data_IF_327451772082
#
_entry.id   IF_327451772082
#
_cell.length_a   1.000
_cell.length_b   1.000
_cell.length_c   1.000
_cell.angle_alpha   90.00
_cell.angle_beta   90.00
_cell.angle_gamma   90.00
#
_symmetry.space_group_name_H-M   'P 1'
#
loop_
_entity.id
_entity.type
_entity.pdbx_description
1 polymer ?
#
# COMPACT_ATOMS: atom_id res chain seq x y z
N UNK A 1 -6.61 -17.67 -31.24
CA UNK A 1 -5.80 -18.92 -30.54
C UNK A 1 -4.36 -19.02 -31.70
N UNK A 2 -4.81 -20.01 -32.65
CA UNK A 2 -4.86 -20.62 -33.94
C UNK A 2 -3.65 -19.57 -34.20
N UNK A 3 -4.14 -18.75 -35.15
CA UNK A 3 -3.85 -17.37 -36.15
C UNK A 3 -1.99 -17.16 -34.96
N UNK A 4 -2.40 -17.07 -34.16
CA UNK A 4 -1.10 -16.68 -32.76
C UNK A 4 -0.30 -17.80 -33.25
N UNK A 5 -0.35 -19.10 -32.79
CA UNK A 5 0.32 -19.59 -33.33
C UNK A 5 1.08 -20.13 -34.03
N UNK A 6 0.23 -19.96 -35.47
CA UNK A 6 1.08 -19.69 -36.75
C UNK A 6 1.73 -18.59 -37.25
N UNK A 7 1.39 -17.60 -36.52
CA UNK A 7 2.48 -16.38 -36.95
C UNK A 7 3.76 -16.58 -36.26
N UNK A 8 4.12 -17.11 -34.92
CA UNK A 8 4.75 -17.67 -34.11
C UNK A 8 5.96 -18.65 -34.77
N UNK A 9 5.14 -19.38 -35.49
CA UNK A 9 5.97 -20.67 -35.72
C UNK A 9 6.24 -19.94 -37.34
N UNK A 10 5.96 -18.79 -37.69
CA UNK A 10 6.52 -18.24 -39.10
C UNK A 10 7.93 -17.69 -38.69
N UNK A 11 7.54 -16.63 -37.70
CA UNK A 11 8.46 -15.86 -37.20
C UNK A 11 9.70 -17.03 -36.89
N UNK A 12 9.59 -18.24 -36.12
CA UNK A 12 10.47 -18.96 -35.78
C UNK A 12 11.44 -19.62 -36.73
N UNK A 13 10.51 -19.83 -37.94
CA UNK A 13 11.20 -20.17 -39.51
C UNK A 13 11.93 -19.47 -39.85
N UNK A 14 11.53 -18.32 -40.18
CA UNK A 14 12.21 -16.90 -40.41
C UNK A 14 13.17 -16.51 -39.75
N UNK A 15 13.58 -16.77 -38.48
CA UNK A 15 14.66 -16.26 -37.75
C UNK A 15 15.67 -17.44 -37.86
N UNK A 16 15.32 -18.70 -38.04
CA UNK A 16 16.40 -19.85 -38.23
C UNK A 16 17.46 -19.55 -39.62
N UNK A 17 16.94 -18.79 -40.89
CA UNK A 17 17.22 -18.41 -41.76
C UNK A 17 18.26 -17.97 -42.29
N UNK A 18 19.14 -16.99 -40.56
CA UNK A 18 19.93 -16.72 -40.54
C UNK A 18 21.63 -17.24 -40.51
N UNK A 19 22.93 -16.46 -40.85
CA UNK A 19 24.19 -16.97 -41.11
C UNK A 19 24.36 -17.42 -40.13
N UNK A 20 24.14 -16.86 -38.79
CA UNK A 20 24.70 -17.65 -37.32
C UNK A 20 23.35 -17.59 -36.74
N UNK A 21 22.64 -18.70 -35.97
CA UNK A 21 21.54 -18.43 -34.85
C UNK A 21 21.69 -19.55 -33.51
N UNK A 22 21.47 -18.76 -33.00
CA UNK A 22 21.77 -19.27 -31.40
C UNK A 22 20.29 -19.22 -30.93
N UNK A 23 19.81 -20.74 -30.40
CA UNK A 23 18.61 -20.72 -29.72
C UNK A 23 18.93 -21.50 -28.34
N UNK A 24 18.35 -20.52 -27.30
CA UNK A 24 18.24 -20.84 -25.78
C UNK A 24 16.71 -21.18 -25.28
N UNK A 25 17.15 -21.91 -24.05
CA UNK A 25 16.04 -22.33 -23.54
C UNK A 25 16.33 -22.34 -21.97
N UNK A 26 15.71 -22.44 -20.63
CA UNK A 26 15.95 -22.52 -19.43
C UNK A 26 15.37 -23.65 -19.66
N UNK A 27 16.44 -24.93 -18.53
CA UNK A 27 16.08 -25.62 -17.97
C UNK A 27 15.22 -25.93 -16.78
N UNK A 28 15.19 -24.67 -15.99
CA UNK A 28 14.74 -24.29 -14.78
C UNK A 28 13.57 -23.06 -15.60
N UNK A 29 11.98 -22.73 -14.53
CA UNK A 29 11.59 -21.33 -14.51
C UNK A 29 11.47 -21.65 -12.87
N UNK A 30 11.49 -20.51 -12.32
CA UNK A 30 10.75 -20.40 -11.13
C UNK A 30 10.96 -21.75 -10.10
N UNK A 31 11.80 -22.44 -10.50
CA UNK A 31 12.90 -23.60 -9.53
C UNK A 31 11.56 -25.00 -10.25
N UNK A 32 10.95 -24.90 -10.75
CA UNK A 32 10.48 -25.99 -11.54
C UNK A 32 10.77 -26.13 -13.24
N UNK A 33 11.31 -27.63 -13.12
CA UNK A 33 11.80 -28.04 -14.94
C UNK A 33 10.82 -26.71 -15.52
N UNK A 34 11.14 -26.70 -17.01
CA UNK A 34 10.87 -25.79 -18.04
C UNK A 34 10.71 -27.10 -19.10
N UNK A 35 9.75 -26.66 -19.65
CA UNK A 35 9.74 -27.50 -20.88
C UNK A 35 9.81 -26.69 -22.21
N UNK A 36 10.73 -27.21 -22.92
CA UNK A 36 11.30 -26.86 -24.49
C UNK A 36 9.87 -26.39 -24.87
N UNK A 37 10.21 -25.69 -26.08
CA UNK A 37 9.08 -24.89 -26.95
C UNK A 37 9.10 -25.79 -27.86
N UNK A 38 7.88 -26.35 -28.58
CA UNK A 38 7.44 -27.31 -29.43
C UNK A 38 7.99 -26.83 -30.66
N UNK A 39 8.61 -25.54 -31.19
CA UNK A 39 8.97 -25.69 -32.10
C UNK A 39 10.49 -25.92 -32.08
N UNK A 40 11.43 -26.03 -31.14
CA UNK A 40 12.53 -26.63 -30.57
C UNK A 40 12.21 -28.64 -30.70
N UNK A 41 11.34 -28.73 -30.92
CA UNK A 41 10.88 -29.89 -30.23
C UNK A 41 11.08 -30.84 -31.89
N UNK A 42 10.14 -29.74 -32.95
CA UNK A 42 9.87 -30.28 -33.94
C UNK A 42 11.29 -30.05 -34.75
N UNK A 43 12.02 -29.38 -34.25
CA UNK A 43 13.65 -28.61 -35.53
C UNK A 43 14.43 -30.02 -35.00
N UNK A 44 15.02 -30.33 -33.25
CA UNK A 44 15.04 -31.57 -33.00
C UNK A 44 14.92 -33.04 -34.13
N UNK A 45 13.34 -32.76 -34.16
CA UNK A 45 13.02 -33.90 -35.34
C UNK A 45 13.65 -34.17 -36.56
N UNK A 46 13.49 -33.04 -37.23
CA UNK A 46 13.64 -32.64 -38.89
C UNK A 46 15.20 -32.82 -38.95
N UNK A 47 15.82 -32.10 -37.67
CA UNK A 47 17.41 -32.42 -37.83
C UNK A 47 18.06 -33.46 -37.88
N UNK A 48 17.07 -34.53 -36.73
CA UNK A 48 18.02 -35.56 -36.34
C UNK A 48 19.15 -36.24 -35.75
N UNK A 49 19.46 -37.06 -34.89
CA UNK A 49 20.17 -37.34 -33.53
C UNK A 49 21.71 -36.39 -34.03
N UNK A 50 22.12 -36.24 -34.90
CA UNK A 50 23.51 -36.45 -35.58
C UNK A 50 23.71 -34.49 -35.96
N UNK A 51 22.88 -34.37 -36.39
CA UNK A 51 23.05 -32.92 -36.53
C UNK A 51 23.17 -32.11 -35.48
N UNK A 52 21.72 -32.27 -34.53
CA UNK A 52 21.27 -31.73 -33.33
C UNK A 52 22.28 -31.77 -31.85
N UNK A 53 22.96 -33.23 -31.88
CA UNK A 53 23.82 -33.26 -31.01
C UNK A 53 24.90 -32.84 -31.17
N UNK A 54 25.29 -32.17 -32.69
CA UNK A 54 26.35 -31.50 -32.74
C UNK A 54 26.21 -30.03 -32.65
N UNK A 55 25.01 -29.32 -32.97
CA UNK A 55 24.20 -28.05 -32.43
C UNK A 55 24.68 -27.45 -31.10
N UNK A 56 23.91 -28.57 -29.89
CA UNK A 56 23.88 -28.28 -29.05
C UNK A 56 25.70 -28.60 -28.68
N UNK A 57 26.44 -29.71 -28.76
CA UNK A 57 28.34 -28.74 -28.48
C UNK A 57 28.87 -27.78 -28.90
N UNK A 58 27.95 -27.33 -30.02
CA UNK A 58 28.83 -25.60 -30.73
C UNK A 58 28.14 -24.89 -29.30
N UNK A 59 26.73 -25.26 -29.03
CA UNK A 59 26.15 -24.19 -28.39
C UNK A 59 26.32 -23.91 -26.87
N UNK A 60 27.19 -25.08 -26.33
CA UNK A 60 27.61 -24.95 -24.70
C UNK A 60 29.15 -24.00 -24.67
N UNK A 61 29.88 -23.60 -25.59
CA UNK A 61 30.38 -22.36 -25.49
C UNK A 61 29.84 -21.06 -24.85
N UNK A 62 28.37 -20.99 -25.33
CA UNK A 62 27.64 -19.95 -24.84
C UNK A 62 27.15 -20.05 -23.51
N UNK A 63 26.44 -21.15 -22.80
CA UNK A 63 26.60 -21.65 -21.52
C UNK A 63 28.01 -21.14 -20.95
N UNK A 64 28.86 -21.37 -20.99
CA UNK A 64 30.29 -21.29 -20.68
C UNK A 64 30.19 -19.74 -20.56
N UNK A 65 30.32 -19.21 -21.28
CA UNK A 65 30.25 -17.58 -21.13
C UNK A 65 29.40 -17.37 -20.27
N UNK A 66 27.97 -17.58 -19.68
CA UNK A 66 26.87 -17.28 -18.80
C UNK A 66 27.35 -17.50 -17.68
N UNK A 67 28.01 -18.74 -17.63
CA UNK A 67 28.93 -19.08 -16.48
C UNK A 67 29.72 -18.43 -15.79
N UNK A 68 30.47 -17.92 -16.42
CA UNK A 68 31.74 -16.97 -16.70
C UNK A 68 31.33 -16.17 -16.06
N UNK A 69 30.21 -15.29 -16.49
CA UNK A 69 29.88 -14.08 -15.98
C UNK A 69 28.93 -13.67 -14.68
N UNK A 70 28.31 -14.84 -14.47
CA UNK A 70 28.03 -15.24 -13.05
C UNK A 70 29.35 -15.60 -11.70
N UNK A 71 30.55 -15.60 -12.43
CA UNK A 71 31.47 -16.34 -11.51
C UNK A 71 32.49 -15.07 -11.15
N UNK A 72 31.66 -13.89 -10.12
CA UNK A 72 33.01 -12.92 -10.11
C UNK A 72 34.55 -13.27 -9.37
N UNK A 73 35.14 -12.43 -9.35
CA UNK A 73 36.52 -12.96 -8.75
C UNK A 73 36.64 -12.94 -7.29
N UNK A 74 35.70 -12.02 -6.67
CA UNK A 74 35.20 -11.48 -5.26
C UNK A 74 34.07 -11.63 -4.79
N UNK A 75 33.12 -12.24 -4.09
CA UNK A 75 31.81 -12.44 -3.58
C UNK A 75 31.61 -11.20 -2.26
N UNK A 76 31.51 -9.88 -2.57
CA UNK A 76 31.41 -9.45 -1.61
C UNK A 76 30.13 -8.90 -1.07
N UNK A 77 29.35 -9.89 -0.04
CA UNK A 77 28.14 -9.85 0.64
C UNK A 77 27.36 -7.81 1.04
N UNK A 78 26.93 -7.95 0.10
CA UNK A 78 26.01 -6.56 0.48
C UNK A 78 25.12 -6.27 1.46
N UNK A 79 25.32 -5.54 2.26
CA UNK A 79 25.03 -5.18 3.65
C UNK A 79 23.49 -4.58 3.26
N UNK A 80 22.92 -4.63 4.40
CA UNK A 80 21.69 -3.70 4.18
C UNK A 80 21.96 -2.09 4.61
N UNK A 81 21.11 -1.40 3.44
CA UNK A 81 21.35 0.39 3.72
C UNK A 81 20.85 0.88 4.84
N UNK A 82 22.16 1.58 5.15
CA UNK A 82 22.01 2.64 6.20
C UNK A 82 22.13 4.45 5.80
N UNK A 83 21.41 4.71 4.99
CA UNK A 83 21.30 6.10 4.92
C UNK A 83 21.15 7.04 5.81
N UNK A 84 22.36 8.11 5.62
CA UNK A 84 22.06 9.21 7.43
C UNK A 84 22.70 9.96 6.94
N UNK A 85 21.23 11.07 6.38
CA UNK A 85 21.39 12.12 5.00
C UNK A 85 21.45 13.27 6.30
N UNK A 86 22.27 14.10 6.12
CA UNK A 86 22.53 15.65 6.85
C UNK A 86 20.67 16.12 6.90
N UNK A 87 20.85 16.59 8.60
CA UNK A 87 19.60 16.94 9.12
C UNK A 87 18.85 17.92 8.85
N UNK A 88 19.67 18.71 7.75
CA UNK A 88 18.87 19.97 6.70
C UNK A 88 17.62 19.37 5.87
N UNK A 89 18.52 18.07 5.30
CA UNK A 89 17.37 17.40 4.44
C UNK A 89 16.58 16.70 4.94
N UNK A 90 16.82 16.15 6.04
CA UNK A 90 15.48 15.53 6.84
C UNK A 90 13.89 15.98 6.77
N UNK A 91 12.86 15.27 6.24
CA UNK A 91 11.68 16.00 6.05
C UNK A 91 11.29 16.60 7.39
N UNK A 92 10.63 17.62 7.48
CA UNK A 92 9.89 18.39 8.63
C UNK A 92 8.28 18.49 8.39
N UNK A 93 8.23 18.08 7.79
CA UNK A 93 6.51 17.52 6.86
C UNK A 93 6.12 16.58 6.51
N UNK A 94 5.15 15.63 7.21
CA UNK A 94 4.64 14.09 6.73
C UNK A 94 2.87 14.32 7.07
N UNK A 95 2.05 13.75 6.49
CA UNK A 95 0.93 13.26 6.58
C UNK A 95 1.39 11.92 7.83
N UNK A 96 -0.03 11.51 8.21
CA UNK A 96 -0.50 10.61 9.17
C UNK A 96 -0.23 9.10 8.64
N UNK A 97 -0.34 9.08 7.37
CA UNK A 97 0.30 7.96 6.11
C UNK A 97 1.58 7.71 6.50
N UNK A 98 2.23 8.65 5.64
CA UNK A 98 3.54 8.66 5.95
C UNK A 98 4.39 8.22 7.17
N UNK A 99 3.70 8.48 8.28
CA UNK A 99 4.57 7.85 9.62
C UNK A 99 4.43 6.69 9.84
N UNK A 100 3.27 5.94 9.21
CA UNK A 100 3.36 4.55 9.22
C UNK A 100 4.09 3.83 8.89
N UNK A 101 4.25 4.24 7.10
CA UNK A 101 5.49 3.94 6.20
C UNK A 101 6.62 4.45 6.75
N UNK A 102 7.07 5.33 7.47
CA UNK A 102 8.33 5.81 8.51
C UNK A 102 8.49 4.77 9.29
N UNK A 103 7.55 4.11 10.39
CA UNK A 103 7.72 3.22 11.49
C UNK A 103 7.50 1.90 10.81
N UNK A 104 7.43 1.51 9.46
CA UNK A 104 7.92 0.44 8.87
C UNK A 104 8.77 -0.20 8.42
N UNK A 105 9.30 0.98 7.46
CA UNK A 105 10.39 0.77 6.48
C UNK A 105 10.99 2.69 6.62
N UNK A 106 11.91 2.98 7.07
CA UNK A 106 12.43 4.23 7.14
C UNK A 106 13.28 4.33 5.89
N UNK A 107 13.40 3.72 5.14
CA UNK A 107 14.34 3.56 3.92
C UNK A 107 13.10 4.34 2.97
N UNK A 108 12.01 3.56 3.13
CA UNK A 108 11.05 4.34 2.05
C UNK A 108 10.85 5.60 2.35
N UNK A 109 10.87 6.75 3.79
CA UNK A 109 10.49 7.81 3.65
C UNK A 109 11.97 8.84 2.98
N UNK A 110 13.37 7.99 3.21
CA UNK A 110 14.64 8.44 2.50
C UNK A 110 14.72 8.29 1.19
N UNK A 111 13.83 7.44 0.28
CA UNK A 111 13.65 7.17 -1.08
C UNK A 111 12.87 8.71 -1.64
N UNK A 112 11.58 8.71 -0.72
CA UNK A 112 10.65 9.24 -1.64
C UNK A 112 10.78 10.72 -1.46
N UNK A 113 10.90 11.05 -0.01
CA UNK A 113 11.24 12.28 0.55
C UNK A 113 12.30 13.05 0.13
N UNK A 114 13.62 12.47 0.30
CA UNK A 114 14.55 12.74 0.72
C UNK A 114 15.41 12.69 -0.77
N UNK A 115 15.47 11.39 -1.16
CA UNK A 115 15.78 11.50 -2.76
C UNK A 115 14.94 12.04 -3.97
N UNK A 116 13.52 12.13 -3.76
CA UNK A 116 12.20 12.74 -4.42
C UNK A 116 12.34 12.00 -5.65
N UNK A 117 12.07 10.14 -5.45
CA UNK A 117 12.37 9.23 -6.30
C UNK A 117 10.58 8.83 -6.60
N UNK A 118 10.30 8.75 -7.11
CA UNK A 118 9.07 8.36 -7.89
C UNK A 118 9.10 7.20 -8.50
N UNK A 119 7.92 5.46 -8.12
CA UNK A 119 7.92 4.52 -9.08
C UNK A 119 7.23 5.08 -10.53
N UNK A 120 7.83 4.73 -11.57
CA UNK A 120 7.61 5.14 -12.97
C UNK A 120 6.31 3.95 -12.88
N UNK A 121 5.48 4.00 -13.14
CA UNK A 121 3.91 3.27 -13.61
C UNK A 121 4.37 2.92 -14.40
N UNK A 122 3.99 0.97 -14.93
CA UNK A 122 4.32 0.52 -16.16
C UNK A 122 3.07 1.07 -17.67
N UNK A 123 3.41 1.27 -18.53
CA UNK A 123 2.99 1.32 -19.81
C UNK A 123 1.57 0.23 -19.52
N UNK A 124 0.71 0.91 -19.76
CA UNK A 124 -0.56 -0.28 -20.21
C UNK A 124 -0.78 -0.86 -18.30
N UNK A 125 -0.28 -0.04 -17.60
CA UNK A 125 -0.87 -0.44 -16.16
C UNK A 125 -2.65 -1.15 -16.11
N UNK A 126 -2.00 -2.19 -15.25
CA UNK A 126 -3.95 -2.90 -14.79
C UNK A 126 -4.22 -2.14 -14.08
N UNK A 127 -5.73 -2.32 -13.85
CA UNK A 127 -7.02 -1.27 -12.56
C UNK A 127 -6.26 -2.46 -11.66
N UNK A 128 -5.79 -1.55 -10.75
CA UNK A 128 -5.61 -2.12 -9.01
C UNK A 128 -6.70 -1.87 -7.93
N UNK A 129 -6.55 -2.69 -6.93
CA UNK A 129 -7.35 -2.57 -5.82
C UNK A 129 -7.32 -0.75 -5.28
N UNK A 130 -6.17 -0.46 -5.58
CA UNK A 130 -5.97 1.26 -5.67
C UNK A 130 -7.33 2.36 -5.98
N UNK A 131 -7.12 2.02 -7.64
CA UNK A 131 -7.95 2.66 -8.10
C UNK A 131 -9.94 2.58 -7.74
N UNK A 132 -9.59 1.26 -7.76
CA UNK A 132 -10.81 0.73 -7.01
C UNK A 132 -11.25 1.36 -5.68
N UNK A 133 -10.44 1.58 -4.70
CA UNK A 133 -10.53 2.08 -3.52
C UNK A 133 -10.87 3.62 -3.49
N UNK A 134 -10.24 4.23 -4.08
CA UNK A 134 -9.63 5.70 -4.66
C UNK A 134 -11.75 6.27 -5.38
N UNK A 135 -12.10 5.31 -6.05
CA UNK A 135 -13.53 5.75 -6.64
C UNK A 135 -14.24 5.42 -5.36
N UNK A 136 -14.15 4.14 -4.51
CA UNK A 136 -15.34 4.22 -3.51
C UNK A 136 -15.27 5.65 -2.49
N UNK A 137 -13.96 5.66 -2.11
CA UNK A 137 -13.92 7.17 -1.17
C UNK A 137 -14.46 7.96 -1.92
N UNK A 138 -14.28 8.65 -2.95
CA UNK A 138 -14.64 9.92 -3.61
C UNK A 138 -15.90 10.03 -3.31
N UNK A 139 -16.59 8.81 -4.12
CA UNK A 139 -17.82 8.29 -3.85
C UNK A 139 -18.34 8.59 -3.01
N UNK A 140 -18.02 8.07 -1.58
CA UNK A 140 -18.40 8.38 -0.11
C UNK A 140 -18.41 9.87 0.16
N UNK A 141 -16.79 10.47 -0.05
CA UNK A 141 -16.74 11.61 -0.04
C UNK A 141 -17.77 12.83 -0.25
N UNK A 142 -18.41 12.50 -1.73
CA UNK A 142 -19.23 13.40 -2.72
C UNK A 142 -20.05 13.29 -1.89
N UNK A 143 -20.68 11.90 -2.07
CA UNK A 143 -22.19 11.99 -0.62
C UNK A 143 -21.71 12.37 0.71
N UNK A 144 -20.89 12.41 1.41
CA UNK A 144 -20.94 12.63 3.10
C UNK A 144 -21.17 14.21 3.16
N UNK A 145 -20.10 14.92 2.24
CA UNK A 145 -20.06 16.27 1.82
C UNK A 145 -21.83 17.24 1.63
N UNK A 146 -22.10 16.20 0.60
CA UNK A 146 -23.40 17.42 -0.26
C UNK A 146 -24.49 16.91 0.89
N UNK A 147 -24.53 15.70 1.42
CA UNK A 147 -25.60 15.73 2.28
C UNK A 147 -24.88 15.40 4.06
N UNK A 148 -24.45 16.43 4.03
CA UNK A 148 -23.67 16.36 5.40
C UNK A 148 -24.88 16.99 6.46
N UNK A 149 -25.61 17.49 6.22
CA UNK A 149 -26.82 18.18 7.39
C UNK A 149 -28.18 17.46 7.37
N UNK A 150 -28.63 16.93 6.10
CA UNK A 150 -29.68 15.94 5.85
C UNK A 150 -29.97 14.98 4.86
N UNK A 151 -30.20 13.59 5.50
CA UNK A 151 -30.24 12.43 4.17
C UNK A 151 -31.13 12.33 3.58
N UNK A 152 -30.96 12.50 1.89
CA UNK A 152 -32.03 12.34 0.87
C UNK A 152 -32.72 11.04 1.33
N UNK A 153 -33.84 10.83 0.54
CA UNK A 153 -34.97 9.79 0.35
C UNK A 153 -34.77 8.31 0.68
N UNK A 154 -33.95 8.65 -0.34
CA UNK A 154 -33.12 7.53 -0.98
C UNK A 154 -31.59 7.39 -0.97
N UNK A 155 -30.96 7.06 0.20
CA UNK A 155 -29.23 7.30 0.61
C UNK A 155 -27.98 6.20 -0.31
N UNK A 156 -29.41 5.09 -0.66
CA UNK A 156 -28.53 3.94 -1.29
C UNK A 156 -28.75 4.61 -3.07
N UNK A 157 -29.34 5.15 -3.86
CA UNK A 157 -29.59 5.40 -4.92
C UNK A 157 -29.35 6.36 -5.09
N UNK A 158 -29.13 7.54 -4.33
CA UNK A 158 -27.83 8.82 -4.41
C UNK A 158 -26.65 8.65 -4.43
N UNK A 159 -26.63 7.63 -3.69
CA UNK A 159 -25.05 7.36 -3.54
C UNK A 159 -23.96 6.39 -4.90
N UNK A 160 -25.71 5.54 -5.45
CA UNK A 160 -25.51 4.71 -6.49
C UNK A 160 -24.70 5.59 -7.76
N UNK A 161 -25.80 6.75 -8.11
CA UNK A 161 -25.53 7.77 -9.18
C UNK A 161 -23.87 8.45 -8.99
N UNK A 162 -23.93 8.56 -7.75
CA UNK A 162 -22.42 9.54 -7.39
C UNK A 162 -21.42 8.77 -7.68
N UNK A 163 -21.75 7.32 -7.55
CA UNK A 163 -20.64 6.67 -7.73
C UNK A 163 -20.54 6.21 -9.30
N UNK A 164 -21.74 6.27 -10.58
CA UNK A 164 -21.47 5.98 -11.67
C UNK A 164 -20.60 7.15 -11.92
N UNK A 165 -20.63 8.56 -11.75
CA UNK A 165 -19.47 9.48 -12.03
C UNK A 165 -18.10 9.21 -11.61
N UNK A 166 -18.32 8.40 -10.70
CA UNK A 166 -16.46 8.30 -10.24
C UNK A 166 -16.05 7.05 -10.85
N UNK A 167 -16.66 6.18 -10.82
CA UNK A 167 -16.55 5.07 -11.66
C UNK A 167 -16.71 4.76 -12.98
N UNK A 168 -17.07 6.04 -13.70
CA UNK A 168 -17.24 6.13 -15.35
C UNK A 168 -15.74 5.54 -15.77
N UNK A 169 -14.11 6.20 -15.51
CA UNK A 169 -13.30 6.02 -16.09
C UNK A 169 -12.72 4.92 -15.93
N UNK A 170 -13.51 3.97 -15.12
CA UNK A 170 -12.66 2.22 -14.81
C UNK A 170 -13.64 1.20 -15.68
N UNK A 171 -15.30 1.65 -15.93
CA UNK A 171 -15.83 1.01 -16.93
C UNK A 171 -15.87 0.70 -18.14
N UNK A 172 -14.48 1.34 -18.75
CA UNK A 172 -13.85 0.96 -19.95
C UNK A 172 -13.02 -0.41 -20.12
N UNK A 173 -13.01 -0.77 -18.65
CA UNK A 173 -11.93 -1.57 -18.14
C UNK A 173 -13.23 -3.09 -18.14
N UNK A 174 -13.32 -4.06 -18.92
CA UNK A 174 -14.56 -5.34 -18.62
C UNK A 174 -14.43 -5.89 -17.09
N UNK A 175 -13.07 -5.73 -16.33
CA UNK A 175 -12.93 -6.36 -15.01
C UNK A 175 -13.43 -5.67 -13.85
N UNK A 176 -13.87 -4.21 -14.11
CA UNK A 176 -14.50 -3.57 -13.04
C UNK A 176 -16.26 -3.21 -13.50
N UNK A 177 -16.07 -3.45 -14.98
CA UNK A 177 -17.42 -3.40 -14.77
C UNK A 177 -18.53 -4.27 -14.56
N UNK A 178 -17.63 -5.48 -14.94
CA UNK A 178 -18.03 -6.80 -14.15
C UNK A 178 -17.70 -7.44 -12.36
N UNK A 179 -17.08 -7.00 -12.42
CA UNK A 179 -16.96 -7.58 -10.86
C UNK A 179 -16.87 -6.14 -9.80
N UNK A 180 -16.69 -4.70 -10.10
CA UNK A 180 -16.26 -3.90 -9.13
C UNK A 180 -17.40 -3.10 -8.89
N UNK A 181 -18.47 -2.20 -10.35
CA UNK A 181 -19.60 -1.99 -10.10
C UNK A 181 -20.58 -2.52 -9.37
N UNK A 182 -20.57 -3.79 -9.54
CA UNK A 182 -21.51 -4.94 -8.69
C UNK A 182 -21.41 -4.13 -6.95
N UNK A 183 -20.09 -4.95 -7.04
CA UNK A 183 -19.72 -5.05 -5.74
C UNK A 183 -20.31 -3.13 -4.94
N UNK A 184 -19.80 -2.43 -5.65
CA UNK A 184 -20.00 -0.99 -5.34
C UNK A 184 -21.99 -0.87 -4.95
N UNK A 185 -22.52 -1.22 -6.13
CA UNK A 185 -24.33 -1.06 -5.60
C UNK A 185 -24.28 -1.93 -4.24
N UNK A 186 -23.57 -2.89 -3.86
CA UNK A 186 -24.07 -3.70 -2.93
C UNK A 186 -23.42 -2.83 -1.47
N UNK A 187 -22.47 -2.10 -1.74
CA UNK A 187 -21.98 -1.14 -0.61
C UNK A 187 -22.53 -0.23 -0.51
N UNK A 188 -22.97 0.63 -1.67
CA UNK A 188 -24.22 2.00 -1.87
C UNK A 188 -26.00 1.39 -0.71
N UNK A 189 -26.01 -0.08 -1.24
CA UNK A 189 -26.83 0.14 -0.33
C UNK A 189 -26.95 -0.34 1.08
N UNK A 190 -25.66 -1.00 1.20
CA UNK A 190 -25.75 -1.31 2.85
C UNK A 190 -25.05 0.12 3.21
N UNK A 191 -24.16 0.85 2.99
CA UNK A 191 -23.89 2.07 3.33
C UNK A 191 -24.90 3.16 3.32
N UNK A 192 -26.55 3.40 2.75
CA UNK A 192 -27.42 4.13 2.70
C UNK A 192 -28.23 3.61 4.06
N UNK A 193 -28.27 2.51 4.27
CA UNK A 193 -29.02 1.65 5.64
C UNK A 193 -28.12 1.83 7.26
N UNK A 194 -26.61 1.89 6.85
CA UNK A 194 -26.03 1.72 7.94
C UNK A 194 -25.86 3.50 8.22
N UNK A 195 -26.05 4.47 7.99
CA UNK A 195 -26.11 5.84 7.60
C UNK A 195 -27.26 6.44 7.89
N UNK A 196 -28.11 6.26 7.59
CA UNK A 196 -29.60 5.98 8.21
C UNK A 196 -29.75 5.66 9.59
N UNK A 197 -29.22 4.55 10.24
CA UNK A 197 -29.40 4.27 11.29
C UNK A 197 -28.21 4.86 12.39
N UNK A 198 -26.91 5.42 11.28
CA UNK A 198 -26.38 5.95 12.60
C UNK A 198 -26.57 7.35 12.76
N UNK A 199 -27.66 8.33 11.82
CA UNK A 199 -27.39 9.87 12.39
C UNK A 199 -28.05 9.96 13.42
N UNK A 200 -28.79 8.93 13.86
CA UNK A 200 -29.76 9.71 15.60
C UNK A 200 -28.95 10.52 16.19
N UNK A 201 -27.65 9.92 16.48
CA UNK A 201 -26.77 10.24 17.50
C UNK A 201 -25.50 10.82 17.01
N UNK A 202 -25.89 11.31 16.00
CA UNK A 202 -24.67 12.63 15.08
C UNK A 202 -25.94 14.18 15.12
N UNK A 203 -24.41 15.48 15.88
CA UNK A 203 -24.97 16.21 15.34
C UNK A 203 -24.61 17.24 14.29
N UNK A 204 -23.13 16.84 13.64
CA UNK A 204 -22.80 17.35 12.71
C UNK A 204 -21.69 16.22 11.95
N UNK A 205 -21.18 16.31 10.84
CA UNK A 205 -20.61 15.45 10.35
C UNK A 205 -19.40 16.71 9.40
N UNK A 206 -18.10 16.41 9.12
CA UNK A 206 -17.59 17.31 8.07
C UNK A 206 -16.43 15.48 7.67
N UNK A 207 -16.52 15.68 6.40
CA UNK A 207 -15.96 14.81 5.19
C UNK A 207 -14.41 15.43 4.59
N UNK A 208 -14.18 14.85 4.26
CA UNK A 208 -12.68 15.17 3.50
C UNK A 208 -12.03 16.04 4.02
N UNK A 209 -12.03 16.62 5.22
CA UNK A 209 -11.41 17.86 6.09
C UNK A 209 -9.42 17.40 6.03
N UNK A 210 -8.79 18.34 5.92
CA UNK A 210 -7.74 18.57 6.43
C UNK A 210 -7.25 19.03 7.65
N UNK A 211 -6.36 18.43 8.63
CA UNK A 211 -6.04 18.70 9.49
C UNK A 211 -4.49 18.74 9.40
N UNK A 212 -3.48 19.86 10.42
CA UNK A 212 -2.58 20.23 10.69
C UNK A 212 -2.14 20.71 11.94
N UNK A 213 -0.92 20.06 12.81
CA UNK A 213 -0.38 20.40 13.82
C UNK A 213 1.31 20.90 13.72
N UNK A 214 1.61 21.55 14.53
CA UNK A 214 3.00 21.82 14.90
C UNK A 214 3.85 20.95 16.05
N UNK A 215 4.93 20.73 15.95
CA UNK A 215 5.99 20.20 16.61
C UNK A 215 6.92 20.88 16.89
N UNK A 216 7.39 21.63 18.04
CA UNK A 216 8.57 22.34 18.40
C UNK A 216 9.51 21.31 18.46
N UNK A 217 10.65 21.90 18.08
CA UNK A 217 11.98 20.77 17.86
C UNK A 217 12.97 21.96 18.43
N UNK A 218 13.85 21.27 18.96
CA UNK A 218 15.22 21.71 19.36
C UNK A 218 16.07 23.13 18.15
N UNK A 219 16.37 23.70 17.97
CA UNK A 219 17.29 24.72 17.08
C UNK A 219 16.43 25.07 16.09
N UNK A 220 15.02 25.47 16.89
CA UNK A 220 14.07 26.15 16.07
C UNK A 220 13.30 25.84 15.20
N UNK A 221 13.49 24.56 14.59
CA UNK A 221 13.00 23.67 14.09
C UNK A 221 11.25 23.37 14.13
N UNK A 222 10.61 23.15 13.19
CA UNK A 222 9.41 23.18 13.77
C UNK A 222 9.09 21.42 12.78
N UNK A 223 8.44 20.57 13.45
CA UNK A 223 7.79 19.47 12.38
C UNK A 223 6.17 19.82 12.08
N UNK A 224 5.94 19.25 10.93
CA UNK A 224 4.38 19.50 10.66
C UNK A 224 3.85 17.94 10.58
N UNK A 225 2.93 18.22 11.28
CA UNK A 225 1.81 16.46 10.89
C UNK A 225 0.73 17.01 10.33
N UNK A 226 0.01 16.15 9.07
CA UNK A 226 -0.71 16.53 8.74
C UNK A 226 -2.02 15.56 8.39
N UNK A 227 -3.11 15.62 8.29
CA UNK A 227 -4.04 14.12 7.78
C UNK A 227 -5.15 14.82 7.36
N UNK A 228 -5.78 13.98 6.43
CA UNK A 228 -6.91 14.14 5.58
C UNK A 228 -8.14 13.13 6.35
N UNK A 229 -8.74 13.74 7.20
CA UNK A 229 -9.83 12.53 7.37
C UNK A 229 -10.99 12.04 6.80
N UNK A 230 -11.33 11.18 6.53
CA UNK A 230 -12.49 10.85 5.61
C UNK A 230 -13.57 11.45 6.47
N UNK A 231 -13.71 11.21 7.40
CA UNK A 231 -15.06 11.68 8.41
C UNK A 231 -15.15 11.80 9.98
N UNK A 232 -15.54 13.75 10.07
CA UNK A 232 -14.99 13.47 11.51
C UNK A 232 -16.91 13.73 12.10
N UNK A 233 -17.29 12.78 13.08
CA UNK A 233 -18.63 13.26 13.53
C UNK A 233 -18.49 13.91 15.08
N UNK A 234 -19.47 15.04 14.77
CA UNK A 234 -19.48 15.10 15.89
C UNK A 234 -20.95 14.42 17.00
N UNK A 235 -20.59 13.99 18.18
CA UNK A 235 -21.83 13.55 18.80
C UNK A 235 -22.36 13.86 19.91
N UNK A 236 -23.84 13.76 19.89
CA UNK A 236 -24.54 14.29 21.16
C UNK A 236 -23.46 14.37 22.19
N UNK A 237 -23.65 15.25 22.95
CA UNK A 237 -22.86 15.35 24.00
C UNK A 237 -21.75 15.97 24.04
N UNK A 238 -21.29 16.18 22.71
CA UNK A 238 -20.46 17.06 22.08
C UNK A 238 -18.86 16.74 22.21
N UNK A 239 -18.84 15.05 22.33
CA UNK A 239 -17.52 14.66 22.13
C UNK A 239 -17.58 14.10 20.64
N UNK A 240 -16.50 13.86 20.16
CA UNK A 240 -16.13 13.13 18.42
C UNK A 240 -16.12 11.86 18.30
N UNK A 241 -16.42 11.43 17.02
CA UNK A 241 -15.68 10.02 16.73
C UNK A 241 -14.88 10.47 15.22
N UNK A 242 -13.87 9.43 15.15
CA UNK A 242 -13.15 9.75 13.76
C UNK A 242 -13.22 8.34 13.06
N UNK A 243 -13.78 8.46 11.87
CA UNK A 243 -13.82 7.48 10.75
C UNK A 243 -12.97 7.23 9.69
N UNK A 244 -12.26 6.44 9.36
CA UNK A 244 -11.96 5.91 8.16
C UNK A 244 -12.59 4.95 7.19
N UNK A 245 -12.55 4.96 5.73
CA UNK A 245 -13.25 4.10 5.36
C UNK A 245 -11.95 3.20 4.44
N UNK A 246 -12.25 1.85 4.56
CA UNK A 246 -11.27 1.00 3.95
C UNK A 246 -12.14 -0.11 3.64
N UNK A 247 -11.35 -0.40 1.84
CA UNK A 247 -11.72 -1.39 0.91
C UNK A 247 -10.97 -2.76 1.06
N UNK A 248 -10.14 -2.81 1.95
CA UNK A 248 -9.18 -3.53 1.99
C UNK A 248 -9.52 -4.45 3.39
N UNK A 249 -8.81 -4.78 4.42
CA UNK A 249 -8.49 -5.27 5.71
C UNK A 249 -8.22 -4.30 6.51
N UNK A 250 -8.90 -3.60 7.15
CA UNK A 250 -8.78 -2.64 8.24
C UNK A 250 -7.61 -3.25 9.41
N UNK A 251 -6.59 -2.40 9.80
CA UNK A 251 -6.06 -2.77 11.08
C UNK A 251 -6.97 -3.21 12.14
N UNK A 252 -6.26 -4.10 12.99
CA UNK A 252 -6.95 -4.22 14.56
C UNK A 252 -6.42 -3.52 15.60
N UNK A 253 -7.76 -3.11 16.61
CA UNK A 253 -7.47 -2.95 17.64
C UNK A 253 -5.80 -2.98 18.31
N UNK A 254 -5.54 -4.58 18.62
CA UNK A 254 -4.37 -4.02 18.77
C UNK A 254 -3.31 -4.28 17.79
N UNK A 255 -3.54 -3.95 16.77
CA UNK A 255 -2.11 -3.29 16.21
C UNK A 255 -2.12 -1.63 16.12
N UNK A 256 -3.42 -1.28 16.23
CA UNK A 256 -3.89 0.84 16.51
C UNK A 256 -2.80 0.61 18.06
N UNK A 257 -3.81 0.16 19.23
CA UNK A 257 -2.49 -0.11 20.57
C UNK A 257 -1.24 0.28 20.35
N UNK A 258 -0.65 -0.61 19.62
CA UNK A 258 0.79 -1.08 19.69
C UNK A 258 1.51 -0.05 18.97
N UNK A 259 0.75 0.66 18.13
CA UNK A 259 0.99 1.85 17.41
C UNK A 259 1.72 1.67 15.81
N UNK A 260 1.24 0.12 15.98
CA UNK A 260 1.82 0.10 14.11
C UNK A 260 0.79 0.32 13.30
N UNK A 261 -0.03 0.64 13.32
CA UNK A 261 -1.26 1.73 12.32
C UNK A 261 -1.51 2.95 13.41
N UNK A 262 -1.27 3.93 13.28
CA UNK A 262 -1.34 5.00 13.96
C UNK A 262 -2.12 6.09 13.38
N UNK A 263 -2.78 5.65 12.35
CA UNK A 263 -3.54 6.89 11.68
C UNK A 263 -4.37 7.36 12.23
N UNK A 264 -5.34 6.37 12.93
CA UNK A 264 -6.90 7.59 13.43
C UNK A 264 -6.07 7.95 14.84
N UNK A 265 -5.10 7.27 15.42
CA UNK A 265 -5.07 8.11 16.70
C UNK A 265 -4.01 9.06 16.50
N UNK A 266 -3.18 9.37 15.34
CA UNK A 266 -2.58 10.40 15.11
C UNK A 266 -3.95 11.81 14.37
N UNK A 267 -4.63 11.15 13.95
CA UNK A 267 -5.95 11.94 13.75
C UNK A 267 -6.73 12.26 14.98
N UNK A 268 -6.95 11.55 15.91
CA UNK A 268 -7.42 12.12 17.31
C UNK A 268 -6.67 12.98 18.12
N UNK A 269 -5.00 12.74 17.66
CA UNK A 269 -4.72 13.75 18.47
C UNK A 269 -4.38 15.08 17.34
N UNK A 270 -4.63 15.43 16.42
CA UNK A 270 -4.72 16.58 15.53
C UNK A 270 -6.01 17.35 16.00
N UNK A 271 -7.24 16.33 16.20
CA UNK A 271 -8.18 16.72 16.32
C UNK A 271 -8.32 17.30 18.25
N UNK A 272 -7.64 17.12 18.53
CA UNK A 272 -7.70 17.39 20.28
C UNK A 272 -6.74 18.45 20.61
N UNK A 273 -5.86 18.84 19.23
CA UNK A 273 -4.89 20.37 19.66
C UNK A 273 -5.47 21.11 18.54
N UNK A 274 -7.07 21.01 17.94
CA UNK A 274 -7.31 21.53 17.47
C UNK A 274 -6.55 22.66 15.87
N UNK A 275 -6.48 20.97 15.79
CA UNK A 275 -5.77 20.91 14.29
C UNK A 275 -6.77 21.10 12.87
N UNK A 276 -7.77 20.75 13.18
CA UNK A 276 -9.52 20.47 12.26
C UNK A 276 -9.75 22.06 12.25
N UNK A 277 -10.06 21.89 11.61
CA UNK A 277 -10.92 23.17 10.85
C UNK A 277 -12.60 23.33 12.04
N UNK A 278 -13.42 24.38 12.83
CA UNK A 278 -14.11 24.23 13.47
C UNK A 278 -14.26 23.33 14.79
N UNK A 279 -13.06 22.97 15.25
CA UNK A 279 -12.62 22.16 16.20
C UNK A 279 -11.84 22.77 17.23
N UNK A 280 -12.33 23.14 18.52
CA UNK A 280 -11.65 23.76 19.52
C UNK A 280 -10.39 22.82 19.82
N UNK A 281 -9.10 22.90 20.44
CA UNK A 281 -8.66 22.50 21.08
C UNK A 281 -9.00 21.39 22.54
N UNK A 282 -8.78 20.41 23.08
CA UNK A 282 -9.17 20.03 24.15
C UNK A 282 -10.61 19.35 24.07
N UNK A 283 -10.78 19.26 22.75
CA UNK A 283 -12.48 18.33 22.28
C UNK A 283 -11.68 16.98 22.00
N UNK A 284 -13.00 16.34 22.71
CA UNK A 284 -12.68 14.57 23.26
C UNK A 284 -13.67 13.92 22.22
N UNK A 285 -12.14 13.03 21.65
CA UNK A 285 -12.22 12.01 20.84
C UNK A 285 -13.13 10.47 21.80
N UNK A 286 -14.20 10.41 21.40
CA UNK A 286 -15.18 8.81 22.24
C UNK A 286 -15.05 7.71 21.40
N UNK A 287 -14.75 7.63 20.13
CA UNK A 287 -14.63 6.69 18.82
C UNK A 287 -13.53 6.54 17.93
N UNK A 288 -13.04 5.94 18.11
CA UNK A 288 -12.47 5.49 16.60
C UNK A 288 -12.92 4.82 15.52
N UNK A 289 -12.95 4.50 14.34
CA UNK A 289 -13.50 3.47 13.40
C UNK A 289 -13.61 3.19 12.06
N UNK A 290 -13.11 1.97 12.17
CA UNK A 290 -13.05 1.46 10.66
C UNK A 290 -14.27 1.14 9.70
N UNK A 291 -14.61 1.82 8.87
CA UNK A 291 -15.54 1.43 8.35
C UNK A 291 -15.23 1.01 6.86
N UNK A 292 -15.55 -1.16 6.99
CA UNK A 292 -14.95 -1.91 5.84
C UNK A 292 -15.97 -2.32 4.93
N UNK A 293 -15.22 -1.78 3.66
CA UNK A 293 -16.54 -1.82 2.45
C UNK A 293 -16.21 -2.69 1.47
N UNK A 294 -16.28 -3.98 1.96
CA UNK A 294 -15.71 -5.05 0.78
C UNK A 294 -16.55 -5.31 -0.30
N UNK A 295 -17.64 -4.82 -0.45
CA UNK A 295 -18.88 -5.25 -0.90
C UNK A 295 -19.27 -6.77 -1.45
N UNK A 296 -18.64 -7.68 -0.74
CA UNK A 296 -18.80 -8.95 -0.71
C UNK A 296 -20.05 -9.52 0.34
N UNK A 297 -20.05 -10.20 1.25
CA UNK A 297 -21.11 -10.92 1.97
C UNK A 297 -20.58 -10.98 3.47
N UNK A 298 -20.27 -9.74 4.22
CA UNK A 298 -21.33 -8.83 4.70
C UNK A 298 -20.73 -7.60 3.79
N UNK A 299 -21.63 -6.80 2.81
CA UNK A 299 -20.57 -5.57 2.15
C UNK A 299 -19.68 -4.69 2.67
N UNK A 300 -20.82 -4.23 3.63
CA UNK A 300 -19.81 -3.43 4.58
C UNK A 300 -20.10 -3.74 6.41
N UNK A 301 -19.27 -3.39 7.01
CA UNK A 301 -19.05 -3.65 8.43
C UNK A 301 -18.73 -2.42 9.10
N UNK A 302 -19.21 -1.77 10.39
CA UNK A 302 -18.42 -1.04 11.16
C UNK A 302 -17.58 -1.31 12.02
N UNK A 303 -16.64 -1.20 12.33
CA UNK A 303 -15.33 -1.52 13.02
C UNK A 303 -14.94 -0.22 14.47
N UNK A 304 -16.11 -0.23 15.40
CA UNK A 304 -15.37 0.41 16.43
C UNK A 304 -13.96 0.07 17.13
N UNK A 305 -12.73 0.53 17.14
CA UNK A 305 -11.51 0.23 17.93
C UNK A 305 -12.06 0.27 19.67
N UNK A 306 -11.65 -1.75 19.50
CA UNK A 306 -11.48 -1.64 20.93
C UNK A 306 -9.97 -1.77 21.09
N UNK A 307 -9.17 -0.67 21.75
CA UNK A 307 -7.89 -0.65 21.94
C UNK A 307 -7.08 -1.19 22.99
N UNK A 308 -7.05 -2.73 23.00
CA UNK A 308 -6.67 -3.72 24.11
C UNK A 308 -5.21 -4.32 23.20
N UNK A 309 -4.74 -5.20 24.38
CA UNK A 309 -3.92 -6.07 23.97
C UNK A 309 -4.13 -7.67 24.16
N UNK A 310 -4.62 -7.88 25.08
CA UNK A 310 -5.60 -8.89 25.34
C UNK A 310 -7.33 -9.07 25.28
N UNK A 311 -7.77 -10.33 24.83
CA UNK A 311 -8.58 -10.46 24.76
C UNK A 311 -9.50 -10.29 26.29
N UNK A 312 -10.46 -9.76 26.97
CA UNK A 312 -10.67 -9.39 28.34
C UNK A 312 -10.11 -8.48 29.17
N UNK A 313 -8.67 -7.30 28.69
CA UNK A 313 -8.43 -5.89 29.10
C UNK A 313 -9.43 -5.63 28.49
N UNK A 314 -9.65 -4.15 29.18
CA UNK A 314 -10.35 -3.00 29.44
C UNK A 314 -9.53 -2.19 27.98
N UNK A 315 -10.38 -1.69 27.07
CA UNK A 315 -10.20 -1.09 26.11
C UNK A 315 -9.36 0.31 26.87
N UNK A 316 -8.48 0.71 26.16
CA UNK A 316 -7.76 1.92 26.29
C UNK A 316 -8.52 3.37 25.93
N UNK A 317 -9.01 3.86 26.38
CA UNK A 317 -9.73 5.70 25.56
C UNK A 317 -8.77 5.87 24.58
N UNK A 318 -9.61 6.31 23.45
CA UNK A 318 -8.97 7.13 22.45
C UNK A 318 -8.60 8.33 22.61
N UNK A 319 -8.80 9.14 23.42
CA UNK A 319 -8.18 10.22 24.14
C UNK A 319 -6.77 10.08 24.46
N UNK A 320 -6.74 8.85 25.42
CA UNK A 320 -5.62 8.00 25.95
C UNK A 320 -4.57 7.64 24.92
N UNK A 321 -5.10 7.12 23.99
CA UNK A 321 -4.59 6.65 23.11
C UNK A 321 -3.78 7.63 21.85
N UNK A 322 -4.76 8.55 21.73
CA UNK A 322 -4.17 10.09 21.18
C UNK A 322 -2.99 10.69 21.73
N UNK A 323 -3.34 10.45 22.93
CA UNK A 323 -1.32 11.47 23.89
C UNK A 323 -1.01 10.66 23.54
N UNK A 324 -0.46 9.01 23.67
CA UNK A 324 0.61 8.24 23.96
C UNK A 324 0.78 7.96 22.18
N UNK A 325 0.25 8.14 21.25
CA UNK A 325 0.39 8.06 19.70
C UNK A 325 1.70 9.79 19.00
N UNK A 326 0.82 10.54 20.14
CA UNK A 326 1.47 11.62 19.60
C UNK A 326 3.14 11.48 19.80
N UNK A 327 3.01 11.26 22.02
CA UNK A 327 4.58 11.44 22.29
C UNK A 327 5.08 10.23 21.67
N UNK A 328 4.64 9.04 21.24
CA UNK A 328 5.60 8.41 20.56
C UNK A 328 6.36 8.62 18.78
N UNK A 329 4.81 9.81 18.00
CA UNK A 329 5.76 10.38 17.21
C UNK A 329 6.74 11.50 17.54
N UNK A 330 6.57 12.04 18.79
CA UNK A 330 7.78 13.32 18.93
C UNK A 330 8.62 12.70 19.73
N UNK A 331 8.76 11.54 20.18
CA UNK A 331 10.11 10.74 20.27
C UNK A 331 10.65 9.96 18.85
N UNK A 332 10.12 9.47 17.78
CA UNK A 332 10.44 9.16 16.84
C UNK A 332 11.07 10.58 15.87
N UNK A 333 9.84 11.51 16.22
CA UNK A 333 11.27 12.59 15.14
C UNK A 333 12.31 12.97 15.70
N UNK A 334 12.29 13.02 17.28
CA UNK A 334 13.57 13.68 17.91
C UNK A 334 14.64 12.33 17.56
N UNK A 335 14.47 11.49 17.64
CA UNK A 335 15.39 9.86 17.16
C UNK A 335 16.20 10.53 15.47
N UNK A 336 15.39 11.08 14.67
CA UNK A 336 15.66 11.37 13.79
C UNK A 336 16.10 12.64 13.07
N UNK A 337 15.98 13.35 14.26
CA UNK A 337 17.18 14.27 14.15
C UNK A 337 18.46 14.59 14.39
N UNK A 338 18.52 13.16 15.67
CA UNK A 338 20.08 12.40 15.44
C UNK A 338 20.62 12.04 14.33
N UNK A 339 21.85 13.09 13.00
CA UNK A 339 22.25 12.92 12.37
C UNK A 339 22.92 11.03 12.21
N UNK A 340 23.48 10.28 13.34
CA UNK A 340 23.72 8.95 13.56
C UNK A 340 22.57 7.89 13.27
N UNK A 341 21.45 8.39 13.82
CA UNK A 341 19.70 7.84 13.47
C UNK A 341 19.59 7.63 11.60
N UNK A 342 20.31 6.57 11.26
CA UNK A 342 19.82 5.67 10.11
C UNK A 342 18.29 5.38 9.10
N UNK A 343 18.06 6.20 7.86
CA UNK A 343 16.90 5.28 7.52
C UNK A 343 17.31 4.11 6.69
N UNK A 344 17.09 2.76 7.49
CA UNK A 344 17.56 1.34 7.56
C UNK A 344 16.01 0.78 6.48
N UNK A 345 15.95 0.20 5.51
CA UNK A 345 15.21 -0.80 4.99
C UNK A 345 14.80 -1.95 6.04
N UNK A 346 13.74 -2.39 5.67
CA UNK A 346 12.94 -3.59 6.53
C UNK A 346 13.03 -3.11 8.05
N UNK A 347 12.61 -2.23 8.55
CA UNK A 347 12.78 -2.21 9.84
C UNK A 347 12.11 -3.05 10.61
N UNK A 348 10.87 -3.15 9.90
CA UNK A 348 9.35 -4.34 10.68
C UNK A 348 8.84 -5.34 9.45
N UNK A 349 9.85 -6.06 9.56
CA UNK A 349 9.68 -6.64 7.99
C UNK A 349 8.16 -7.90 7.84
N UNK A 350 7.96 -8.02 9.17
CA UNK A 350 6.22 -8.77 9.69
C UNK A 350 5.21 -7.76 8.56
N UNK A 351 5.33 -6.76 9.03
CA UNK A 351 4.52 -5.64 8.38
C UNK A 351 4.64 -4.65 7.45
N UNK A 352 5.87 -5.05 6.98
CA UNK A 352 6.17 -4.17 5.17
C UNK A 352 5.26 -4.88 4.45
N UNK A 353 5.08 -4.13 3.62
CA UNK A 353 3.72 -4.79 2.28
C UNK A 353 5.13 -6.08 1.48
N UNK A 354 4.62 -6.86 1.12
CA UNK A 354 5.19 -7.91 0.66
C UNK A 354 6.26 -7.29 -0.81
N UNK A 355 5.78 -6.84 -1.57
CA UNK A 355 6.16 -5.63 -2.21
C UNK A 355 6.22 -4.48 -1.73
N UNK A 356 7.84 -3.71 -1.39
CA UNK A 356 7.39 -2.50 -0.96
C UNK A 356 7.58 -1.75 -2.34
N UNK A 357 7.51 -0.30 -2.48
CA UNK A 357 7.91 0.28 -3.99
C UNK A 357 9.62 0.52 -4.27
N UNK A 358 9.92 0.44 -3.16
CA UNK A 358 11.80 0.16 -3.18
C UNK A 358 12.64 -0.47 -2.98
N UNK A 359 11.90 -1.39 -2.84
CA UNK A 359 12.96 -2.80 -2.31
C UNK A 359 13.78 -3.26 -3.36
N UNK A 360 13.72 -2.95 -4.44
CA UNK A 360 14.67 -3.14 -5.69
C UNK A 360 15.53 -1.93 -5.27
N UNK A 361 15.47 -0.74 -5.34
CA UNK A 361 16.32 0.41 -4.76
C UNK A 361 17.48 -0.23 -3.71
N UNK A 362 16.68 -0.35 -2.60
CA UNK A 362 17.37 -0.98 -1.14
C UNK A 362 17.98 -2.32 -1.76
N UNK A 363 17.88 -2.99 -2.55
CA UNK A 363 18.20 -4.16 -2.98
C UNK A 363 18.30 -5.27 -1.94
N UNK A 364 16.96 -5.64 -1.26
CA UNK A 364 16.44 -6.61 -0.12
C UNK A 364 16.96 -7.67 -0.58
N UNK A 365 16.49 -8.20 -1.92
CA UNK A 365 16.87 -9.75 -1.73
C UNK A 365 18.15 -9.78 -2.13
N UNK A 366 19.29 -9.39 -2.32
CA UNK A 366 20.82 -9.63 -2.40
C UNK A 366 20.91 -9.85 -1.06
N UNK A 367 20.87 -8.75 -0.10
CA UNK A 367 21.60 -8.48 1.49
C UNK A 367 20.51 -9.35 2.46
N UNK A 368 19.09 -9.47 2.26
CA UNK A 368 18.50 -10.98 3.26
C UNK A 368 18.49 -11.75 3.13
N UNK A 369 18.81 -12.60 1.70
CA UNK A 369 19.24 -14.03 1.15
C UNK A 369 20.57 -14.15 1.23
N UNK A 370 21.50 -13.27 2.09
CA UNK A 370 22.70 -13.96 2.33
C UNK A 370 22.80 -14.16 3.71
N UNK A 371 21.74 -14.15 4.30
CA UNK A 371 21.77 -13.91 6.21
C UNK A 371 22.11 -13.21 6.69
N UNK A 372 21.56 -11.53 6.17
CA UNK A 372 21.89 -10.90 7.31
C UNK A 372 20.62 -10.30 7.88
N UNK A 373 19.92 -10.91 8.22
CA UNK A 373 19.02 -10.88 9.06
C UNK A 373 18.98 -12.19 9.95
N UNK A 374 19.30 -11.90 11.51
CA UNK A 374 19.56 -12.37 12.93
C UNK A 374 17.76 -11.89 13.11
N UNK A 375 16.73 -12.68 12.88
CA UNK A 375 15.60 -12.56 13.63
C UNK A 375 15.98 -12.77 15.08
N UNK A 376 16.16 -11.37 16.02
CA UNK A 376 15.81 -11.38 17.19
C UNK A 376 14.57 -11.91 17.25
N UNK A 377 14.29 -13.49 17.65
CA UNK A 377 13.01 -13.33 18.12
C UNK A 377 12.37 -12.78 19.19
N UNK A 378 10.86 -12.07 19.29
CA UNK A 378 10.69 -11.35 20.51
C UNK A 378 9.35 -12.21 20.73
#
# INVERSE_FOLDING_TARGET
PERRIGLSAHDFAQLLGGDEVILTHSAKAGGAPAVASRFLHRLEAVAGDALWNSAVRAGEKYVQFAAALDQPDEVRPIKQPEPRPPRAMRPLKMSVTEIEDWLRDPYTIYAKRILKLDALDPVDMPLSAADRGSAIHDALGEFTEAYAAHLPDDPARVLRAIGEKHFAPLMERPEARALWWPRFQRIARWFGEWETARRGAIEAITAETRGEISISLDNARTFYLSARADRIERRQGGSYAILDYKTGQPPTGKQVRMGLSPQLTLEAAILREGGFPDIDAGSSVSQLVYVRLSGNNPPGEERILELKFKQGDEPQPPDTAAAEARAKLEALIRAFEDENQAYTSLNLPMWANRYGTYDDLARIKEWSAAGGLEIEEW
#
